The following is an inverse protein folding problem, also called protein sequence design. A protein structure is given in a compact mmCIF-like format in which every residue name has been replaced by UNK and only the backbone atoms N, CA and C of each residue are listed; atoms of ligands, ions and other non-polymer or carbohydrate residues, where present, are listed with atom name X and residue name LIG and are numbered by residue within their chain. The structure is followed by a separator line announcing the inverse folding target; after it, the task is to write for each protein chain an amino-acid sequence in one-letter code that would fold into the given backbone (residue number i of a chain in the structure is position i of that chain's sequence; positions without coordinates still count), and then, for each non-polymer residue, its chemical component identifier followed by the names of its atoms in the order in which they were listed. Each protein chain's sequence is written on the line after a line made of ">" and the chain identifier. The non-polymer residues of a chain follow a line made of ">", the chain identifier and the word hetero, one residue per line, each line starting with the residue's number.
data_IF_475118981827
#
_entry.id   IF_475118981827
#
_cell.length_a   1.000
_cell.length_b   1.000
_cell.length_c   1.000
_cell.angle_alpha   90.00
_cell.angle_beta   90.00
_cell.angle_gamma   90.00
#
_symmetry.space_group_name_H-M   'P 1'
#
loop_
_entity.id
_entity.type
_entity.pdbx_description
1 polymer ?
#
# COMPACT_ATOMS: atom_id res chain seq x y z
N UNK A 1 0.06 7.50 8.24
CA UNK A 1 -1.69 8.20 7.66
C UNK A 1 -2.55 7.87 9.24
N UNK A 2 -2.05 8.42 10.26
CA UNK A 2 -2.39 8.09 11.68
C UNK A 2 -3.43 9.79 11.97
N UNK A 3 -2.79 10.53 11.49
CA UNK A 3 -3.47 11.76 11.75
C UNK A 3 -5.05 11.82 10.80
N UNK A 4 -4.39 11.89 9.50
CA UNK A 4 -5.82 11.43 8.75
C UNK A 4 -6.95 10.10 9.02
N UNK A 5 -6.25 9.35 9.07
CA UNK A 5 -7.47 8.15 9.74
C UNK A 5 -8.26 9.03 10.78
N UNK A 6 -7.88 9.79 11.87
CA UNK A 6 -8.16 10.05 12.98
C UNK A 6 -9.77 11.12 12.29
N UNK A 7 -9.01 12.47 11.24
CA UNK A 7 -9.98 12.98 10.92
C UNK A 7 -10.73 13.10 9.86
N UNK A 8 -10.72 11.47 9.01
CA UNK A 8 -11.78 10.94 8.55
C UNK A 8 -13.22 10.18 9.75
N UNK A 9 -12.83 9.86 10.43
CA UNK A 9 -13.35 9.01 11.98
C UNK A 9 -13.93 10.42 11.94
N UNK A 10 -13.29 11.13 12.61
CA UNK A 10 -14.09 12.18 13.04
C UNK A 10 -15.51 13.04 12.04
N UNK A 11 -14.70 13.38 10.76
CA UNK A 11 -15.57 14.03 9.53
C UNK A 11 -16.70 13.17 9.56
N UNK A 12 -16.62 12.10 9.24
CA UNK A 12 -18.21 11.26 9.34
C UNK A 12 -18.80 10.97 10.73
N UNK A 13 -18.61 11.04 11.68
CA UNK A 13 -18.93 11.19 13.26
C UNK A 13 -19.53 12.10 13.53
N UNK A 14 -19.24 13.64 13.09
CA UNK A 14 -20.12 14.60 12.95
C UNK A 14 -20.99 15.15 11.52
N UNK A 15 -20.49 14.82 10.61
CA UNK A 15 -21.82 14.49 9.68
C UNK A 15 -22.92 13.65 10.15
N UNK A 16 -22.72 12.45 10.73
CA UNK A 16 -23.89 11.36 11.23
C UNK A 16 -24.86 12.29 12.09
N UNK A 17 -23.94 13.24 12.88
CA UNK A 17 -24.60 13.75 13.85
C UNK A 17 -25.34 14.90 13.27
N UNK A 18 -24.91 15.67 12.84
CA UNK A 18 -25.31 16.76 12.00
C UNK A 18 -26.77 16.72 10.73
N UNK A 19 -26.72 15.23 10.10
CA UNK A 19 -27.91 15.06 9.90
C UNK A 19 -28.70 14.06 10.39
N UNK A 20 -28.57 13.67 11.75
CA UNK A 20 -29.45 12.90 12.32
C UNK A 20 -29.27 11.52 11.52
N UNK A 21 -28.10 11.41 10.63
CA UNK A 21 -27.88 10.14 9.77
C UNK A 21 -28.87 9.84 8.61
N UNK A 22 -29.88 11.45 8.23
CA UNK A 22 -30.74 11.37 7.10
C UNK A 22 -29.68 12.36 5.95
N UNK A 23 -29.37 10.82 5.30
CA UNK A 23 -28.40 10.72 4.33
C UNK A 23 -28.77 10.08 2.84
N UNK A 24 -28.84 9.79 1.92
CA UNK A 24 -28.53 8.98 1.21
C UNK A 24 -27.20 8.25 0.84
N UNK A 25 -27.57 6.67 1.16
CA UNK A 25 -26.30 5.81 1.22
C UNK A 25 -25.77 5.74 2.53
N UNK A 26 -24.25 5.00 2.17
CA UNK A 26 -23.65 4.82 3.46
C UNK A 26 -22.06 4.93 3.98
N UNK A 27 -21.25 5.44 4.57
CA UNK A 27 -20.45 6.36 4.96
C UNK A 27 -19.82 4.89 5.50
N UNK A 28 -18.44 4.43 5.58
CA UNK A 28 -17.35 3.46 5.85
C UNK A 28 -16.07 4.27 6.11
N UNK A 29 -15.49 4.01 7.63
CA UNK A 29 -14.29 4.40 7.25
C UNK A 29 -13.16 2.62 7.98
N UNK A 30 -12.49 3.01 7.07
CA UNK A 30 -11.68 1.64 6.86
C UNK A 30 -9.86 1.99 7.66
N UNK A 31 -9.50 0.99 8.41
CA UNK A 31 -8.29 1.07 8.78
C UNK A 31 -7.91 0.17 7.92
N UNK A 32 -7.06 0.60 7.22
CA UNK A 32 -5.73 -0.28 6.39
C UNK A 32 -4.88 -0.94 7.00
N UNK A 33 -4.36 -2.25 7.03
CA UNK A 33 -2.89 -3.09 7.29
C UNK A 33 -1.98 -3.36 6.26
N UNK A 34 -0.64 -3.32 6.02
CA UNK A 34 0.02 -3.53 5.21
C UNK A 34 0.16 -2.82 4.44
N UNK A 35 -0.48 -1.67 4.26
CA UNK A 35 -0.14 -0.52 3.23
C UNK A 35 1.24 -0.76 2.95
N UNK A 36 2.24 -0.35 3.58
CA UNK A 36 3.41 0.32 3.44
C UNK A 36 4.20 -0.97 2.99
N UNK A 37 3.68 -2.44 3.18
CA UNK A 37 4.26 -3.50 2.60
C UNK A 37 4.01 -4.43 1.82
N UNK A 38 2.78 -4.59 1.64
CA UNK A 38 2.02 -5.20 0.39
C UNK A 38 0.82 -4.07 0.56
N UNK A 39 1.17 -3.23 -0.80
CA UNK A 39 0.02 -2.81 -0.87
C UNK A 39 -1.81 -3.47 -1.26
N UNK A 40 -2.57 -2.49 -1.07
CA UNK A 40 -3.35 -3.37 -1.47
C UNK A 40 -4.43 -4.72 -0.93
N UNK A 41 -3.61 -5.41 -0.27
CA UNK A 41 -3.98 -6.93 0.20
C UNK A 41 -5.38 -6.52 1.42
N UNK A 42 -5.47 -5.70 2.30
CA UNK A 42 -6.55 -5.37 3.09
C UNK A 42 -7.70 -4.44 2.40
N UNK A 43 -7.16 -3.57 1.88
CA UNK A 43 -7.90 -2.79 1.19
C UNK A 43 -8.59 -3.34 -0.17
N UNK A 44 -8.20 -4.75 -0.74
CA UNK A 44 -8.99 -5.44 -1.78
C UNK A 44 -9.80 -5.92 -0.81
N UNK A 45 -9.94 -6.79 0.31
CA UNK A 45 -10.95 -7.61 0.97
C UNK A 45 -11.97 -7.09 1.18
N UNK A 46 -11.35 -5.66 1.95
CA UNK A 46 -12.68 -4.15 2.60
C UNK A 46 -13.60 -4.06 1.12
N UNK A 47 -12.74 -3.58 0.06
CA UNK A 47 -13.72 -3.40 -1.11
C UNK A 47 -14.88 -4.72 -1.73
N UNK A 48 -14.36 -5.96 -1.72
CA UNK A 48 -15.26 -7.27 -1.94
C UNK A 48 -16.04 -7.41 -0.84
N UNK A 49 -16.13 -6.76 0.29
CA UNK A 49 -17.10 -6.66 1.00
C UNK A 49 -18.00 -5.50 1.07
N UNK A 50 -17.36 -4.44 0.88
CA UNK A 50 -18.30 -3.30 0.99
C UNK A 50 -18.58 -2.54 -0.03
N UNK A 51 -18.18 -2.67 -1.18
CA UNK A 51 -18.51 -2.80 -2.95
C UNK A 51 -18.65 -1.28 -2.86
N UNK A 52 -17.73 -0.75 -2.98
CA UNK A 52 -18.31 1.31 -2.62
C UNK A 52 -18.36 1.90 -4.01
N UNK A 53 -18.92 2.73 -4.16
CA UNK A 53 -19.32 3.42 -5.21
C UNK A 53 -18.05 4.48 -5.57
N UNK A 54 -17.65 4.97 -4.40
CA UNK A 54 -16.63 6.25 -4.33
C UNK A 54 -15.78 5.07 -3.03
N UNK A 55 -14.33 5.76 -3.60
CA UNK A 55 -12.94 5.69 -2.52
C UNK A 55 -12.35 7.03 -2.58
N UNK A 56 -11.95 7.49 -1.40
CA UNK A 56 -11.18 8.76 -0.40
C UNK A 56 -10.30 8.17 -0.10
N UNK A 57 -8.70 7.90 -0.08
CA UNK A 57 -7.60 7.58 0.60
C UNK A 57 -7.02 8.76 1.50
N UNK A 58 -7.10 8.19 2.58
CA UNK A 58 -6.36 9.57 3.36
C UNK A 58 -4.92 9.73 3.20
N UNK A 59 -3.80 9.74 2.17
CA UNK A 59 -2.77 10.58 2.22
C UNK A 59 -2.60 11.69 2.57
N UNK A 60 -1.36 11.82 2.97
CA UNK A 60 -0.53 13.47 3.17
C UNK A 60 -0.44 14.17 1.30
N UNK A 61 -0.94 14.75 1.55
CA UNK A 61 -1.35 15.83 -0.05
C UNK A 61 -0.97 17.65 0.25
N UNK A 62 -0.91 17.28 1.46
CA UNK A 62 -0.90 19.14 1.59
C UNK A 62 -2.05 19.69 1.20
N UNK A 63 -3.51 18.76 1.32
CA UNK A 63 -4.66 19.24 0.24
C UNK A 63 -4.86 19.18 -0.91
N UNK A 64 -3.94 18.98 -1.13
CA UNK A 64 -4.27 18.78 -3.05
C UNK A 64 -5.08 17.37 -3.33
N UNK A 65 -5.91 17.59 -3.69
CA UNK A 65 -6.76 16.50 -4.68
C UNK A 65 -5.90 15.54 -5.55
N UNK A 66 -5.56 14.19 -5.73
CA UNK A 66 -4.41 13.20 -6.41
C UNK A 66 -5.66 12.55 -6.54
N UNK A 67 -5.62 12.05 -8.12
CA UNK A 67 -6.32 11.47 -8.75
C UNK A 67 -5.46 9.87 -9.78
N UNK A 68 -5.22 9.32 -9.40
CA UNK A 68 -4.72 7.92 -9.67
C UNK A 68 -3.25 8.09 -9.23
N UNK A 69 -2.55 7.00 -9.23
CA UNK A 69 -1.13 7.18 -9.03
C UNK A 69 0.08 6.23 -10.05
N UNK A 70 0.86 6.47 -10.06
CA UNK A 70 1.84 5.08 -10.84
C UNK A 70 2.09 3.28 -10.53
N UNK A 71 0.96 3.24 -11.11
CA UNK A 71 1.80 1.85 -10.42
C UNK A 71 3.29 0.80 -10.22
N UNK A 72 3.62 0.27 -9.17
CA UNK A 72 4.74 -0.48 -9.09
C UNK A 72 5.21 -1.61 -9.48
N UNK A 73 6.04 -1.85 -10.13
CA UNK A 73 6.66 -3.15 -10.96
C UNK A 73 7.88 -3.48 -9.88
N UNK A 74 7.85 -4.67 -9.39
CA UNK A 74 9.42 -5.50 -8.56
C UNK A 74 10.21 -6.23 -9.17
N UNK A 75 11.30 -6.21 -9.34
CA UNK A 75 11.88 -7.39 -10.30
C UNK A 75 13.13 -7.42 -9.02
N UNK A 76 13.11 -8.93 -9.02
CA UNK A 76 13.43 -9.74 -7.97
C UNK A 76 14.31 -10.81 -8.59
N UNK A 77 15.79 -10.22 -8.44
CA UNK A 77 16.79 -11.09 -9.59
C UNK A 77 17.65 -12.17 -8.37
N UNK A 78 17.21 -13.24 -8.18
CA UNK A 78 18.15 -14.46 -7.51
C UNK A 78 18.99 -15.30 -8.26
N UNK A 79 20.36 -15.35 -7.98
CA UNK A 79 21.62 -15.38 -8.71
C UNK A 79 22.01 -16.88 -7.84
N UNK A 80 22.08 -18.20 -8.25
CA UNK A 80 23.19 -19.01 -7.69
C UNK A 80 24.11 -19.78 -8.47
N UNK A 81 25.14 -19.85 -7.28
CA UNK A 81 26.38 -20.10 -7.55
C UNK A 81 27.19 -21.62 -6.97
N UNK A 82 27.94 -21.65 -6.73
CA UNK A 82 28.89 -23.05 -6.66
C UNK A 82 30.03 -22.58 -5.19
N UNK A 83 29.96 -22.87 -3.96
CA UNK A 83 30.70 -22.39 -2.67
C UNK A 83 31.74 -22.57 -3.15
N UNK A 84 33.73 -22.63 -3.32
CA UNK A 84 34.72 -23.13 -3.13
C UNK A 84 35.69 -22.22 -1.70
N UNK A 85 36.17 -23.24 -1.52
CA UNK A 85 37.34 -22.75 -0.33
C UNK A 85 38.15 -21.59 -1.13
N UNK A 86 38.11 -20.64 -0.19
CA UNK A 86 39.17 -19.16 -1.04
C UNK A 86 40.28 -19.38 -1.50
N UNK A 87 41.04 -20.60 -0.95
CA UNK A 87 42.56 -20.27 -1.82
C UNK A 87 42.31 -21.61 -2.91
N UNK A 88 41.10 -21.86 -3.74
CA UNK A 88 41.09 -22.59 -4.74
C UNK A 88 39.65 -22.19 -5.49
N UNK A 89 40.04 -20.84 -6.10
CA UNK A 89 38.51 -20.39 -6.42
C UNK A 89 37.83 -20.78 -7.78
N UNK A 90 38.85 -21.59 -8.67
CA UNK A 90 38.60 -22.32 -9.39
C UNK A 90 37.40 -23.39 -9.46
N UNK A 91 37.15 -23.97 -8.04
CA UNK A 91 36.29 -25.03 -7.80
C UNK A 91 34.80 -24.25 -7.57
N UNK A 92 35.10 -23.08 -7.57
CA UNK A 92 33.55 -22.35 -7.60
C UNK A 92 32.83 -21.50 -8.66
N UNK A 93 31.97 -21.18 -8.54
CA UNK A 93 31.56 -20.45 -9.52
C UNK A 93 30.99 -19.17 -8.65
N UNK A 94 31.97 -18.11 -9.04
CA UNK A 94 31.41 -16.76 -8.59
C UNK A 94 30.19 -15.81 -8.81
N UNK A 95 28.91 -15.61 -7.86
CA UNK A 95 28.17 -14.62 -8.43
C UNK A 95 28.36 -13.52 -7.84
N UNK A 96 28.74 -12.80 -9.55
CA UNK A 96 28.68 -11.44 -9.69
C UNK A 96 27.71 -10.47 -10.96
N UNK A 97 27.02 -10.17 -10.25
CA UNK A 97 25.96 -8.84 -10.88
C UNK A 97 27.27 -7.68 -11.13
N UNK A 98 27.33 -7.44 -12.36
CA UNK A 98 27.64 -6.72 -12.75
C UNK A 98 27.11 -5.46 -13.92
N UNK A 99 26.19 -4.82 -12.94
CA UNK A 99 25.74 -3.88 -13.18
C UNK A 99 26.38 -2.70 -13.73
N UNK A 100 26.23 -2.74 -15.08
CA UNK A 100 26.04 -2.08 -16.68
C UNK A 100 24.92 -1.09 -16.12
N UNK A 101 25.21 0.56 -15.87
CA UNK A 101 24.36 1.89 -15.78
C UNK A 101 24.72 2.38 -16.64
#
# INVERSE_FOLDING_TARGET
>A
MKGQYTAMMSAVAYFAKDTNRDFAGELYVAGVVHEEIFEGVSAREISKAVQPDYVVIGESSELNLKIGQRGRGEIVVETFGKPAHSANPEKGVMQFIKWLM
#
